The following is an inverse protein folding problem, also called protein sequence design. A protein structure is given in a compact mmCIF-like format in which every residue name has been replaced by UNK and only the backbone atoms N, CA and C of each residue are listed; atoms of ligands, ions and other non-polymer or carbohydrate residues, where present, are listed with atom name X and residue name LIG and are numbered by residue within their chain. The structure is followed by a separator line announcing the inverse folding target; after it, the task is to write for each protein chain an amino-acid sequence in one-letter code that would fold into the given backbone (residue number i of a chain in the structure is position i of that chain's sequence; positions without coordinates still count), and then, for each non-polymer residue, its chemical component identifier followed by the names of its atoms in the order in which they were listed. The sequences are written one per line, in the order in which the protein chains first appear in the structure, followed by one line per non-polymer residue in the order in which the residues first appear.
data_IF_392435601244
#
_entry.id   IF_392435601244
#
_cell.length_a   1.000
_cell.length_b   1.000
_cell.length_c   1.000
_cell.angle_alpha   90.00
_cell.angle_beta   90.00
_cell.angle_gamma   90.00
#
_symmetry.space_group_name_H-M   'P 1'
#
loop_
_entity.id
_entity.type
_entity.pdbx_description
1 polymer ?
#
# COMPACT_ATOMS: atom_id res chain seq x y z
N UNK A 1 -12.24 -7.58 -10.58
CA UNK A 1 -11.11 -8.39 -9.76
C UNK A 1 -10.90 -10.06 -11.03
N UNK A 2 -12.29 -10.42 -11.29
CA UNK A 2 -11.72 -12.10 -11.98
C UNK A 2 -10.65 -12.22 -13.09
N UNK A 3 -10.31 -10.70 -13.74
CA UNK A 3 -8.87 -10.69 -14.30
C UNK A 3 -7.67 -11.29 -13.28
N UNK A 4 -7.74 -10.65 -12.47
CA UNK A 4 -6.63 -11.03 -12.07
C UNK A 4 -6.85 -12.62 -11.27
N UNK A 5 -7.40 -13.22 -10.65
CA UNK A 5 -8.25 -14.26 -10.03
C UNK A 5 -7.69 -15.60 -10.75
N UNK A 6 -7.99 -15.39 -12.33
CA UNK A 6 -8.21 -16.52 -13.73
C UNK A 6 -6.95 -16.85 -14.28
N UNK A 7 -6.05 -16.54 -13.50
CA UNK A 7 -4.59 -16.41 -14.21
C UNK A 7 -3.96 -17.91 -13.59
N UNK A 8 -3.55 -18.70 -14.21
CA UNK A 8 -2.99 -20.30 -14.11
C UNK A 8 -2.62 -20.58 -12.76
N UNK A 9 -2.40 -21.83 -12.00
CA UNK A 9 -2.28 -21.86 -10.62
C UNK A 9 -0.77 -21.33 -10.36
N UNK A 10 0.16 -21.99 -11.32
CA UNK A 10 1.31 -21.17 -11.25
C UNK A 10 2.13 -20.16 -11.05
N UNK A 11 1.11 -18.85 -11.48
CA UNK A 11 1.06 -17.65 -11.88
C UNK A 11 0.40 -16.85 -10.44
N UNK A 12 -0.43 -17.50 -10.06
CA UNK A 12 -0.26 -16.87 -8.52
C UNK A 12 0.28 -16.52 -7.86
N UNK A 13 -0.07 -15.10 -7.20
CA UNK A 13 0.61 -14.29 -6.49
C UNK A 13 0.74 -14.90 -4.83
N UNK A 14 0.97 -16.07 -4.34
CA UNK A 14 0.79 -16.75 -3.45
C UNK A 14 2.10 -15.61 -1.90
N UNK A 15 0.66 -14.85 -1.30
CA UNK A 15 1.44 -15.04 -0.05
C UNK A 15 2.47 -15.39 0.77
N UNK A 16 3.69 -14.90 1.14
CA UNK A 16 4.82 -15.70 1.61
C UNK A 16 4.04 -16.38 2.75
N UNK A 17 4.61 -17.43 2.99
CA UNK A 17 4.70 -18.24 4.46
C UNK A 17 2.89 -18.39 4.85
N UNK A 18 2.09 -17.86 3.85
CA UNK A 18 0.58 -18.30 4.16
C UNK A 18 -0.07 -19.85 3.79
N UNK A 19 1.07 -20.96 3.10
CA UNK A 19 0.41 -22.33 2.48
C UNK A 19 -0.23 -22.16 1.82
N UNK A 20 -0.10 -21.06 0.73
CA UNK A 20 -1.13 -21.16 -0.06
C UNK A 20 -2.91 -20.58 0.27
N UNK A 21 -3.22 -19.70 0.97
CA UNK A 21 -4.41 -19.70 1.49
C UNK A 21 -4.61 -18.28 1.56
N UNK A 22 -3.83 -16.99 1.28
CA UNK A 22 -3.32 -15.68 1.15
C UNK A 22 -3.22 -15.14 -0.76
N UNK A 23 -4.19 -14.99 -1.75
CA UNK A 23 -3.85 -14.77 -2.78
C UNK A 23 -3.57 -13.08 -2.51
N UNK A 24 -2.10 -12.85 -3.01
CA UNK A 24 -2.20 -11.41 -3.67
C UNK A 24 -2.69 -11.23 -4.78
N UNK A 25 -3.55 -9.94 -4.73
CA UNK A 25 -3.89 -9.31 -6.49
C UNK A 25 -3.38 -8.43 -6.81
N UNK A 26 -3.09 -7.69 -5.82
CA UNK A 26 -2.20 -6.06 -5.79
C UNK A 26 -1.63 -6.07 -4.59
N UNK A 27 -0.14 -6.39 -4.47
CA UNK A 27 0.96 -6.51 -3.41
C UNK A 27 1.53 -5.17 -3.45
N UNK A 28 1.55 -4.33 -2.22
CA UNK A 28 2.11 -3.13 -2.42
C UNK A 28 4.17 -3.16 -2.51
N UNK A 29 4.45 -4.14 -1.72
CA UNK A 29 5.61 -4.43 -1.76
C UNK A 29 6.41 -5.02 -3.13
N UNK A 30 5.36 -5.70 -4.09
CA UNK A 30 5.77 -5.86 -5.05
C UNK A 30 6.24 -4.90 -6.04
N UNK A 31 7.61 -4.72 -6.55
CA UNK A 31 7.87 -3.66 -8.03
C UNK A 31 8.16 -2.33 -6.70
N UNK A 32 8.25 -2.52 -5.49
CA UNK A 32 8.95 -1.76 -4.48
C UNK A 32 10.08 -0.93 -5.11
N UNK A 33 10.56 0.47 -4.52
CA UNK A 33 11.77 1.26 -4.80
C UNK A 33 12.39 0.06 -3.90
N UNK A 34 13.75 0.34 -4.20
CA UNK A 34 15.20 -0.04 -4.03
C UNK A 34 16.10 1.40 -4.12
N UNK A 35 16.20 1.83 -3.28
CA UNK A 35 16.90 3.37 -2.80
C UNK A 35 18.02 2.65 -3.30
N UNK A 36 18.62 3.83 -4.48
CA UNK A 36 19.96 3.42 -5.01
C UNK A 36 19.81 3.11 -6.09
N UNK A 37 18.89 1.61 -6.64
CA UNK A 37 18.80 1.56 -7.85
C UNK A 37 17.39 1.64 -8.86
N UNK A 38 16.31 1.92 -8.26
CA UNK A 38 14.95 2.36 -8.87
C UNK A 38 15.44 3.97 -9.42
N UNK A 39 14.54 3.94 -10.74
CA UNK A 39 14.59 5.25 -11.54
C UNK A 39 13.70 6.46 -10.93
N UNK A 40 13.68 7.72 -10.96
CA UNK A 40 12.22 8.21 -10.70
C UNK A 40 12.63 9.24 -12.49
N UNK A 41 11.54 10.12 -12.94
CA UNK A 41 11.70 10.76 -14.00
C UNK A 41 12.39 12.00 -13.43
N UNK A 42 13.31 12.50 -14.07
CA UNK A 42 14.06 13.75 -13.84
C UNK A 42 13.10 15.07 -14.53
N UNK A 43 12.24 14.75 -14.97
CA UNK A 43 11.23 15.97 -15.81
C UNK A 43 10.25 16.00 -14.51
N UNK A 44 10.03 17.04 -14.42
CA UNK A 44 8.68 17.34 -13.76
C UNK A 44 7.41 17.23 -15.06
N UNK A 45 6.39 16.08 -14.65
CA UNK A 45 5.46 16.21 -15.59
C UNK A 45 3.63 16.69 -14.64
N UNK A 46 3.27 17.31 -15.01
CA UNK A 46 1.90 17.26 -13.71
C UNK A 46 0.48 16.01 -14.55
N UNK A 47 0.60 15.43 -13.79
CA UNK A 47 -0.13 14.15 -14.38
C UNK A 47 -1.94 14.37 -14.39
N UNK A 48 -1.66 15.76 -14.14
CA UNK A 48 -3.72 16.17 -13.94
C UNK A 48 -4.03 16.48 -15.58
N UNK A 49 -2.59 16.91 -16.39
CA UNK A 49 -2.77 17.18 -17.97
C UNK A 49 -3.26 15.50 -18.62
N UNK A 50 -3.02 14.68 -17.99
CA UNK A 50 -3.56 13.06 -18.59
C UNK A 50 -5.24 12.53 -18.47
N UNK A 51 -5.37 12.83 -19.55
CA UNK A 51 -7.25 12.18 -19.48
C UNK A 51 -7.24 10.41 -18.94
N UNK A 52 -6.05 10.15 -18.76
CA UNK A 52 -6.07 8.23 -17.46
C UNK A 52 -4.74 8.12 -16.91
N UNK A 53 -4.97 7.58 -16.70
CA UNK A 53 -3.45 7.05 -15.99
C UNK A 53 -2.73 6.07 -16.79
N UNK A 54 -3.01 5.77 -17.88
CA UNK A 54 -2.44 4.52 -18.50
C UNK A 54 -1.46 5.52 -19.63
N UNK A 55 -2.25 7.07 -19.86
CA UNK A 55 -1.64 8.25 -20.60
C UNK A 55 -0.58 8.74 -19.98
N UNK A 56 -0.60 8.76 -18.47
CA UNK A 56 0.39 9.17 -17.81
C UNK A 56 1.57 8.70 -17.48
N UNK A 57 1.01 7.12 -17.41
CA UNK A 57 2.41 5.89 -17.34
C UNK A 57 2.93 5.66 -18.81
N UNK A 58 2.30 6.04 -20.01
CA UNK A 58 3.38 6.10 -21.47
C UNK A 58 4.33 7.16 -21.24
N UNK A 59 3.66 8.14 -20.87
CA UNK A 59 4.39 9.37 -21.23
C UNK A 59 5.86 9.74 -20.40
N UNK A 60 5.32 8.69 -19.13
CA UNK A 60 6.61 8.60 -18.39
C UNK A 60 7.28 7.27 -18.37
N UNK A 61 7.42 6.48 -19.28
CA UNK A 61 8.29 5.64 -20.14
C UNK A 61 9.42 5.56 -20.77
N UNK A 62 9.01 6.97 -21.28
CA UNK A 62 10.00 7.55 -22.48
C UNK A 62 10.42 8.84 -21.93
N UNK A 63 10.41 9.10 -20.08
CA UNK A 63 11.32 10.21 -20.15
C UNK A 63 12.84 9.96 -19.09
N UNK A 64 13.33 11.23 -19.20
CA UNK A 64 14.99 10.69 -18.21
C UNK A 64 14.71 10.46 -17.35
N UNK A 65 15.36 9.41 -16.62
CA UNK A 65 15.24 8.81 -15.28
C UNK A 65 17.05 9.16 -14.55
N UNK A 66 16.71 9.46 -13.26
CA UNK A 66 17.27 9.81 -12.16
C UNK A 66 17.41 8.88 -11.36
N UNK A 67 18.39 8.42 -10.40
CA UNK A 67 18.09 7.09 -9.35
C UNK A 67 17.06 7.95 -8.22
N UNK A 68 16.38 7.04 -7.74
CA UNK A 68 15.73 7.65 -6.35
C UNK A 68 16.99 7.14 -4.99
N UNK A 69 17.62 8.18 -4.75
CA UNK A 69 18.55 8.25 -3.12
C UNK A 69 17.39 8.21 -2.12
N UNK A 70 18.38 7.09 -1.24
CA UNK A 70 17.44 6.94 -0.09
C UNK A 70 17.27 8.36 1.50
N UNK A 71 16.40 8.29 2.59
CA UNK A 71 16.80 9.43 3.23
C UNK A 71 18.09 9.53 3.63
N UNK A 72 18.51 10.53 4.19
CA UNK A 72 19.90 10.68 4.22
C UNK A 72 19.78 10.32 5.92
N UNK A 73 21.13 9.46 5.85
CA UNK A 73 21.25 8.86 7.79
C UNK A 73 19.96 7.80 7.53
N UNK A 74 19.85 7.22 7.14
CA UNK A 74 18.46 6.16 6.99
C UNK A 74 18.90 5.06 6.30
N UNK A 75 18.94 3.81 7.18
CA UNK A 75 19.20 2.50 6.35
C UNK A 75 18.24 1.80 5.91
N UNK A 76 17.16 2.49 5.31
CA UNK A 76 15.54 2.11 5.04
C UNK A 76 16.21 1.72 3.71
N UNK A 77 16.02 0.24 2.75
CA UNK A 77 16.46 -0.04 1.81
C UNK A 77 15.32 0.18 0.53
N UNK A 78 14.13 -0.29 0.95
CA UNK A 78 12.82 0.08 -0.07
C UNK A 78 11.61 0.88 0.78
N UNK A 79 10.85 1.28 -0.35
CA UNK A 79 9.85 2.08 -0.10
C UNK A 79 8.34 1.43 -1.18
N UNK A 80 7.78 1.86 -0.32
CA UNK A 80 6.33 1.38 -1.23
C UNK A 80 5.98 2.80 -2.05
N UNK A 81 4.98 1.99 -3.40
CA UNK A 81 5.15 3.32 -4.03
C UNK A 81 3.31 3.77 -4.39
N UNK A 82 3.27 4.67 -4.02
CA UNK A 82 1.91 5.20 -3.73
C UNK A 82 1.65 5.60 -5.16
N UNK A 83 0.26 5.66 -5.39
CA UNK A 83 -0.83 6.47 -6.78
C UNK A 83 -1.11 8.07 -6.15
N UNK A 84 -1.13 8.65 -6.85
CA UNK A 84 -1.67 10.09 -6.80
C UNK A 84 -3.38 9.96 -6.75
N UNK A 85 -3.91 10.80 -6.50
CA UNK A 85 -5.35 10.82 -6.16
C UNK A 85 -5.59 12.46 -6.20
N UNK A 86 -6.76 12.56 -7.00
CA UNK A 86 -7.52 13.70 -6.62
C UNK A 86 -8.77 13.24 -6.04
N UNK A 87 -8.68 15.01 -5.12
CA UNK A 87 -10.08 14.41 -4.61
C UNK A 87 -11.41 16.33 -5.18
N UNK A 88 -12.26 15.80 -5.54
CA UNK A 88 -13.28 16.95 -5.91
C UNK A 88 -14.69 16.57 -5.78
N UNK A 89 -15.66 17.57 -5.73
CA UNK A 89 -16.84 17.50 -5.28
C UNK A 89 -17.74 16.46 -6.10
N UNK A 90 -18.80 15.39 -5.98
CA UNK A 90 -19.82 14.86 -6.55
C UNK A 90 -20.72 15.51 -6.95
N UNK A 91 -21.19 15.37 -8.02
CA UNK A 91 -22.36 15.82 -8.50
C UNK A 91 -23.71 15.57 -7.63
N UNK A 92 -23.85 14.39 -7.33
CA UNK A 92 -24.76 13.92 -6.49
C UNK A 92 -24.68 13.71 -5.11
N UNK A 93 -25.48 14.39 -3.89
CA UNK A 93 -25.70 14.03 -2.42
C UNK A 93 -24.29 14.22 -1.88
N UNK A 94 -23.50 15.29 -1.85
CA UNK A 94 -22.42 15.92 -0.83
C UNK A 94 -21.14 14.74 -0.84
N UNK A 95 -20.99 14.13 -1.41
CA UNK A 95 -19.90 13.09 -1.81
C UNK A 95 -18.77 13.63 -2.79
N UNK A 96 -17.71 13.03 -2.67
CA UNK A 96 -16.25 13.10 -3.15
C UNK A 96 -16.94 12.09 -4.91
N UNK A 97 -15.93 12.84 -5.87
CA UNK A 97 -15.24 12.18 -6.69
C UNK A 97 -14.17 11.88 -6.75
N UNK A 98 -13.58 10.60 -6.45
CA UNK A 98 -11.84 10.36 -6.63
C UNK A 98 -11.54 9.73 -8.01
N UNK A 99 -10.45 10.49 -8.86
CA UNK A 99 -9.84 9.65 -9.60
C UNK A 99 -8.59 9.55 -9.65
N UNK A 100 -8.06 8.78 -9.69
CA UNK A 100 -6.38 7.92 -9.67
C UNK A 100 -5.83 8.81 -10.83
N UNK A 101 -4.30 9.96 -11.05
CA UNK A 101 -3.77 10.50 -11.84
C UNK A 101 -2.77 10.01 -12.25
N UNK A 102 -2.10 8.88 -11.68
CA UNK A 102 -0.96 7.58 -12.05
C UNK A 102 -1.59 6.68 -11.58
N UNK A 103 -0.56 5.16 -12.49
CA UNK A 103 -0.70 3.78 -12.17
C UNK A 103 -0.92 3.40 -10.60
N UNK A 104 -1.14 2.78 -10.50
CA UNK A 104 -1.71 1.73 -8.89
C UNK A 104 -0.38 1.04 -9.05
N UNK A 105 0.79 0.88 -8.29
CA UNK A 105 1.61 -0.22 -8.15
C UNK A 105 0.75 -1.17 -9.03
N UNK A 106 1.80 -2.17 -9.38
CA UNK A 106 1.02 -4.19 -9.37
C UNK A 106 -0.09 -3.68 -10.30
N UNK A 107 -0.68 -3.12 -10.60
CA UNK A 107 -2.24 -2.82 -11.06
C UNK A 107 -2.04 -2.43 -12.31
N UNK A 108 -1.90 -2.72 -13.80
CA UNK A 108 -1.81 -2.09 -15.13
C UNK A 108 -3.11 -1.22 -15.41
N UNK A 109 -3.12 -0.18 -15.65
CA UNK A 109 -4.13 0.95 -15.97
C UNK A 109 -4.80 0.79 -17.20
N UNK A 110 -4.41 0.05 -18.09
CA UNK A 110 -5.22 -0.71 -19.44
C UNK A 110 -5.85 -2.15 -19.18
N UNK A 111 -5.18 -2.86 -18.71
CA UNK A 111 -5.86 -4.40 -18.43
C UNK A 111 -6.84 -4.29 -17.64
N UNK A 112 -6.64 -3.39 -16.58
CA UNK A 112 -7.94 -3.26 -15.27
C UNK A 112 -8.54 -1.82 -15.16
N UNK A 113 -9.26 -1.29 -16.17
CA UNK A 113 -9.70 0.03 -15.86
C UNK A 113 -10.82 -0.13 -15.11
N UNK A 114 -11.91 -1.28 -14.79
CA UNK A 114 -12.89 -1.42 -14.22
C UNK A 114 -12.36 -1.82 -12.66
N UNK A 115 -11.14 -2.29 -12.64
CA UNK A 115 -10.77 -2.29 -11.48
C UNK A 115 -10.49 -0.91 -10.94
N UNK A 116 -9.35 -0.14 -11.39
CA UNK A 116 -9.43 1.39 -10.77
C UNK A 116 -11.11 2.04 -10.88
N UNK A 117 -11.74 1.84 -11.41
CA UNK A 117 -13.05 2.60 -11.33
C UNK A 117 -14.13 2.20 -10.08
N UNK A 118 -13.68 0.76 -9.72
CA UNK A 118 -13.83 0.63 -8.38
C UNK A 118 -13.26 0.99 -7.04
N UNK A 119 -11.95 1.10 -6.81
CA UNK A 119 -11.30 1.64 -6.74
C UNK A 119 -11.65 3.03 -6.19
N UNK A 120 -11.59 4.05 -7.12
CA UNK A 120 -11.76 5.08 -6.74
C UNK A 120 -13.11 5.87 -6.49
N UNK A 121 -13.81 4.88 -6.68
CA UNK A 121 -15.68 4.64 -5.90
C UNK A 121 -15.86 4.14 -4.69
N UNK A 122 -14.91 3.01 -4.14
CA UNK A 122 -14.40 2.89 -2.86
C UNK A 122 -13.52 4.15 -2.04
N UNK A 123 -12.30 4.58 -2.53
CA UNK A 123 -12.02 5.44 -1.97
C UNK A 123 -12.48 6.65 -1.60
N UNK A 124 -13.72 7.19 -2.80
CA UNK A 124 -14.46 8.40 -2.37
C UNK A 124 -15.28 7.93 -1.28
N UNK A 125 -15.59 6.67 -0.70
CA UNK A 125 -16.42 6.32 0.86
C UNK A 125 -15.22 6.86 1.96
N UNK A 126 -14.04 5.85 1.72
CA UNK A 126 -12.95 6.66 2.57
C UNK A 126 -12.53 7.84 2.95
N UNK A 127 -12.89 8.49 1.84
CA UNK A 127 -12.22 10.59 2.21
C UNK A 127 -13.51 11.04 3.04
N UNK A 128 -14.75 10.34 2.68
CA UNK A 128 -16.11 10.90 3.78
C UNK A 128 -15.72 10.56 5.51
N UNK A 129 -14.86 9.64 5.57
CA UNK A 129 -14.46 9.29 7.15
C UNK A 129 -13.19 9.91 7.56
N UNK A 130 -12.46 10.11 6.57
CA UNK A 130 -11.14 10.82 6.62
C UNK A 130 -10.98 11.93 7.55
N UNK A 131 -11.63 13.34 7.99
CA UNK A 131 -11.70 13.90 8.65
C UNK A 131 -11.65 13.84 9.84
N UNK A 132 -12.80 12.64 10.28
CA UNK A 132 -12.99 12.20 11.63
C UNK A 132 -11.96 11.63 12.15
N UNK A 133 -11.10 10.93 11.19
CA UNK A 133 -9.85 10.36 11.95
C UNK A 133 -8.53 10.89 12.18
N UNK A 134 -8.39 12.67 10.87
CA UNK A 134 -7.56 13.28 11.01
C UNK A 134 -7.56 14.52 12.36
N UNK A 135 -8.81 14.47 12.74
CA UNK A 135 -8.68 15.66 13.57
C UNK A 135 -8.35 14.81 15.38
N UNK A 136 -7.71 14.45 15.27
CA UNK A 136 -7.75 13.51 16.68
C UNK A 136 -5.91 14.22 16.90
N UNK A 137 -5.62 14.92 18.37
CA UNK A 137 -6.58 15.66 19.36
C UNK A 137 -6.83 17.28 18.65
N UNK A 138 -5.93 17.73 17.84
CA UNK A 138 -5.75 18.94 16.84
C UNK A 138 -7.26 19.38 16.37
N UNK A 139 -8.02 20.10 16.68
CA UNK A 139 -8.97 20.88 16.75
C UNK A 139 -9.12 21.46 15.00
N UNK A 140 -8.31 21.38 14.17
CA UNK A 140 -8.81 22.25 12.95
C UNK A 140 -9.20 21.55 12.20
N UNK A 141 -10.26 21.65 11.54
CA UNK A 141 -11.15 21.25 10.31
C UNK A 141 -10.10 20.93 9.10
N UNK A 142 -9.69 20.43 8.90
CA UNK A 142 -8.97 19.74 7.10
C UNK A 142 -9.52 19.53 6.70
N UNK A 143 -9.80 20.41 5.51
CA UNK A 143 -10.35 20.06 4.01
C UNK A 143 -9.58 19.17 2.96
N UNK A 144 -10.10 18.21 2.57
CA UNK A 144 -9.45 17.55 1.65
C UNK A 144 -9.58 17.90 -0.17
N UNK A 145 -10.87 18.31 -0.10
CA UNK A 145 -11.44 19.10 -1.48
C UNK A 145 -10.23 19.48 -1.97
N UNK A 146 -9.85 19.63 -3.38
CA UNK A 146 -9.16 20.49 -4.38
C UNK A 146 -7.60 19.72 -3.67
N UNK A 147 -7.25 18.94 -2.86
CA UNK A 147 -6.03 18.58 -2.37
C UNK A 147 -5.82 17.05 -3.62
N UNK A 148 -4.29 16.76 -3.66
CA UNK A 148 -3.90 15.65 -4.14
C UNK A 148 -3.47 14.91 -3.03
N UNK A 149 -3.95 13.30 -2.94
CA UNK A 149 -3.57 12.51 -1.86
C UNK A 149 -2.89 11.14 -2.46
N UNK A 150 -2.59 10.81 -1.70
CA UNK A 150 -1.19 9.98 -2.35
C UNK A 150 -2.01 8.33 -1.22
N UNK A 151 -2.00 7.70 -2.11
CA UNK A 151 -2.68 6.00 -1.23
C UNK A 151 -2.04 4.99 -1.96
N UNK A 152 -1.50 4.03 -0.83
CA UNK A 152 -0.89 2.61 -1.50
C UNK A 152 -2.08 1.81 -1.26
N UNK A 153 -2.42 1.09 -2.55
CA UNK A 153 -3.35 0.18 -2.17
C UNK A 153 -3.16 -1.32 -2.30
N UNK A 154 -3.61 -1.72 -1.32
CA UNK A 154 -3.24 -3.86 -1.64
C UNK A 154 -4.50 -4.01 -1.69
N UNK A 155 -4.91 -5.54 -2.05
CA UNK A 155 -6.21 -6.05 -2.53
C UNK A 155 -5.42 -8.04 -2.63
N UNK A 156 -5.72 -8.31 -1.68
CA UNK A 156 -5.95 -9.75 -1.07
C UNK A 156 -7.30 -10.77 -1.08
N UNK A 157 -6.78 -11.72 -1.28
CA UNK A 157 -8.20 -12.85 -0.98
C UNK A 157 -7.44 -14.04 0.09
N UNK A 158 -8.13 -13.98 1.13
CA UNK A 158 -7.81 -15.66 1.93
C UNK A 158 -9.10 -16.56 1.80
N UNK A 159 -8.34 -17.52 1.03
CA UNK A 159 -9.11 -18.36 0.40
C UNK A 159 -9.43 -19.58 1.75
N UNK A 160 -10.50 -20.26 1.40
CA UNK A 160 -11.01 -21.02 2.30
C UNK A 160 -11.49 -22.61 1.27
N UNK A 161 -11.09 -23.50 1.57
CA UNK A 161 -11.93 -24.91 0.94
C UNK A 161 -11.88 -25.64 2.44
N UNK A 162 -12.68 -26.57 2.18
CA UNK A 162 -13.48 -27.65 2.85
C UNK A 162 -12.35 -28.32 3.85
N UNK A 163 -10.94 -28.32 2.98
CA UNK A 163 -10.51 -29.16 4.11
C UNK A 163 -9.20 -27.73 4.67
N UNK A 164 -9.47 -27.29 4.49
CA UNK A 164 -8.81 -25.82 5.22
C UNK A 164 -9.51 -24.71 5.17
N UNK A 165 -10.42 -24.65 6.21
CA UNK A 165 -12.08 -24.23 6.28
C UNK A 165 -11.03 -22.73 7.54
N UNK A 166 -10.22 -22.93 8.16
CA UNK A 166 -9.64 -22.07 9.29
C UNK A 166 -8.49 -20.85 8.79
N UNK A 167 -8.62 -19.93 9.44
CA UNK A 167 -7.60 -18.66 9.12
C UNK A 167 -7.35 -18.63 10.48
N UNK A 168 -5.98 -18.19 10.24
CA UNK A 168 -5.03 -18.71 11.82
C UNK A 168 -5.46 -17.20 12.30
N UNK A 169 -5.46 -15.93 11.44
CA UNK A 169 -4.94 -14.32 12.10
C UNK A 169 -3.54 -14.22 11.96
N UNK A 170 -3.84 -12.95 11.31
CA UNK A 170 -2.40 -12.09 11.46
C UNK A 170 -1.74 -12.18 12.47
N UNK A 171 -0.09 -11.56 12.28
CA UNK A 171 0.35 -11.28 13.49
C UNK A 171 -0.05 -9.58 13.60
N UNK A 172 0.54 -9.56 15.18
CA UNK A 172 0.35 -8.04 15.39
C UNK A 172 1.40 -7.08 14.72
N UNK A 173 1.44 -6.15 13.66
CA UNK A 173 2.35 -5.16 12.85
C UNK A 173 1.49 -3.21 13.20
N UNK A 174 2.49 -2.90 12.76
CA UNK A 174 2.42 -1.35 12.05
C UNK A 174 2.53 -1.86 10.66
N UNK A 175 1.95 -0.65 9.58
CA UNK A 175 2.01 -1.13 8.68
C UNK A 175 2.74 0.28 8.07
N UNK A 176 3.66 0.03 7.03
CA UNK A 176 4.61 1.13 6.48
C UNK A 176 6.29 1.42 7.31
N UNK A 177 6.68 2.34 6.74
CA UNK A 177 8.31 3.16 7.73
C UNK A 177 8.22 4.47 8.00
N UNK A 178 9.02 4.81 8.56
CA UNK A 178 9.26 5.87 8.37
C UNK A 178 9.10 7.14 6.90
N UNK A 179 9.86 6.36 6.03
CA UNK A 179 10.07 7.07 4.73
C UNK A 179 8.63 6.88 3.82
N UNK A 180 7.54 6.58 4.39
CA UNK A 180 6.46 6.08 3.76
C UNK A 180 5.22 7.01 4.31
N UNK A 181 5.40 7.24 5.79
CA UNK A 181 4.53 8.55 6.11
C UNK A 181 2.76 8.11 6.13
N UNK A 182 2.98 6.53 6.38
CA UNK A 182 1.60 6.15 6.05
C UNK A 182 0.15 6.45 7.31
N UNK A 183 -0.74 6.43 6.62
CA UNK A 183 -2.53 6.16 7.69
C UNK A 183 -2.77 5.18 7.03
N UNK A 184 -3.74 4.39 7.88
CA UNK A 184 -4.31 3.35 7.50
C UNK A 184 -5.76 3.20 7.03
N UNK A 185 -6.27 2.30 6.64
CA UNK A 185 -7.75 2.02 6.38
C UNK A 185 -7.77 0.06 6.28
N UNK A 186 -8.23 -0.23 6.65
CA UNK A 186 -8.55 -2.22 6.84
C UNK A 186 -9.69 -2.53 7.43
N UNK A 187 -9.82 -4.13 7.48
CA UNK A 187 -10.47 -5.23 8.07
C UNK A 187 -10.74 -5.74 9.18
N UNK A 188 -11.69 -6.22 9.97
CA UNK A 188 -11.79 -6.86 11.12
C UNK A 188 -9.78 -6.58 12.11
N UNK A 189 -10.06 -6.16 12.67
CA UNK A 189 -8.85 -5.86 13.55
C UNK A 189 -9.41 -5.70 14.90
N UNK A 190 -8.04 -5.98 15.65
CA UNK A 190 -7.42 -5.88 17.11
C UNK A 190 -6.71 -5.05 17.18
N UNK A 191 -7.50 -3.80 17.86
CA UNK A 191 -6.19 -2.27 17.89
C UNK A 191 -5.39 -2.36 19.06
N UNK A 192 -4.30 -1.71 19.47
CA UNK A 192 -3.73 -1.44 20.82
C UNK A 192 -2.53 -0.75 19.90
N UNK A 193 -2.05 0.11 21.07
CA UNK A 193 -1.01 1.50 21.10
C UNK A 193 -0.02 1.08 22.31
N UNK A 194 0.97 1.81 22.21
CA UNK A 194 1.92 1.87 23.09
C UNK A 194 1.67 2.79 23.60
N UNK A 195 1.85 2.94 25.26
CA UNK A 195 1.65 4.56 25.85
C UNK A 195 2.79 4.80 26.65
N UNK A 196 2.91 5.56 27.03
CA UNK A 196 3.85 6.40 27.82
C UNK A 196 3.17 5.95 29.63
N UNK A 197 4.02 5.96 30.32
CA UNK A 197 3.20 5.69 31.87
C UNK A 197 2.78 6.76 32.11
N UNK A 198 1.27 6.72 32.19
CA UNK A 198 0.00 7.57 32.56
C UNK A 198 0.94 8.84 33.95
N UNK A 199 0.74 9.65 34.03
CA UNK A 199 0.63 10.74 35.59
C UNK A 199 -0.63 10.24 35.94
N UNK A 200 -0.74 9.09 37.07
CA UNK A 200 -1.86 9.15 38.13
C UNK A 200 -1.08 9.24 39.02
N UNK A 201 -2.20 9.39 40.41
CA UNK A 201 -1.83 9.39 41.55
C UNK A 201 -1.67 8.30 42.25
N UNK A 202 -0.59 8.48 43.17
CA UNK A 202 -0.25 7.58 43.76
C UNK A 202 -1.04 6.51 44.69
N UNK A 203 -0.79 4.76 44.00
CA UNK A 203 -1.78 4.14 44.21
C UNK A 203 -3.23 4.02 43.69
N UNK A 204 -3.51 4.98 42.98
CA UNK A 204 -4.91 5.22 42.41
C UNK A 204 -4.61 3.71 40.93
N UNK A 205 -4.66 2.12 41.10
CA UNK A 205 -4.20 1.34 40.02
C UNK A 205 -5.95 1.40 39.36
N UNK A 206 -6.60 1.52 40.02
CA UNK A 206 -7.84 1.53 39.90
C UNK A 206 -8.41 2.22 38.39
N UNK A 207 -8.00 3.57 39.02
CA UNK A 207 -8.10 4.70 38.24
C UNK A 207 -7.18 4.70 36.42
N UNK A 208 -6.31 3.82 36.43
CA UNK A 208 -5.42 3.42 35.54
C UNK A 208 -5.61 2.28 34.90
N UNK A 209 -6.24 1.48 35.78
CA UNK A 209 -7.14 0.05 34.90
C UNK A 209 -8.03 0.76 34.55
N UNK A 210 -9.58 1.45 35.10
CA UNK A 210 -10.07 2.21 34.25
C UNK A 210 -10.14 3.19 32.90
N UNK A 211 -9.43 3.72 33.42
CA UNK A 211 -9.04 4.47 32.02
C UNK A 211 -8.17 4.35 30.79
N UNK A 212 -6.95 3.26 31.25
CA UNK A 212 -5.57 2.96 30.37
C UNK A 212 -6.30 1.19 30.25
N UNK A 213 -6.68 0.90 30.85
CA UNK A 213 -6.93 -0.78 30.53
C UNK A 213 -5.39 -1.56 31.44
N UNK A 214 -4.68 -0.88 32.09
CA UNK A 214 -2.72 -1.53 32.66
C UNK A 214 -3.44 -1.88 33.85
N UNK A 215 -2.47 -2.47 34.47
CA UNK A 215 -2.39 -3.45 36.04
C UNK A 215 -0.73 -3.44 36.11
N UNK A 216 -0.52 -3.44 37.44
CA UNK A 216 0.60 -2.84 37.75
C UNK A 216 1.90 -4.26 37.59
N UNK A 217 2.81 -3.55 36.41
CA UNK A 217 3.64 -5.04 35.90
C UNK A 217 3.22 -5.18 34.91
N UNK A 218 2.30 -4.79 34.30
CA UNK A 218 1.74 -4.54 32.69
C UNK A 218 2.89 -4.22 31.64
N UNK A 219 2.52 -4.70 30.49
CA UNK A 219 3.50 -3.63 29.81
C UNK A 219 2.49 -2.68 28.83
N UNK A 220 2.90 -1.54 29.00
CA UNK A 220 2.29 -0.20 28.56
C UNK A 220 1.81 -0.16 27.47
N UNK A 221 1.14 -1.46 26.95
CA UNK A 221 -0.04 -1.49 25.92
C UNK A 221 -1.55 -1.59 26.49
N UNK A 222 -1.89 -0.17 25.33
CA UNK A 222 -3.33 -0.02 25.72
C UNK A 222 -4.00 -0.97 24.43
N UNK A 223 -5.33 -1.82 25.18
CA UNK A 223 -5.92 -2.32 24.17
C UNK A 223 -7.31 -1.29 23.70
N UNK A 224 -7.29 -1.05 22.79
CA UNK A 224 -8.87 0.10 22.18
C UNK A 224 -9.90 -1.51 21.88
N UNK A 225 -9.96 -2.47 21.68
CA UNK A 225 -10.47 -3.25 21.32
C UNK A 225 -10.82 -3.82 20.10
N UNK A 226 -11.87 -4.66 19.60
CA UNK A 226 -12.40 -5.34 18.21
C UNK A 226 -13.21 -4.63 17.58
N UNK A 227 -12.25 -4.36 15.91
CA UNK A 227 -13.58 -3.92 15.03
C UNK A 227 -14.25 -5.22 14.48
N UNK A 228 -15.48 -5.81 14.56
CA UNK A 228 -16.23 -6.46 13.17
C UNK A 228 -15.54 -6.04 11.54
N UNK A 229 -15.50 -6.46 10.75
CA UNK A 229 -15.33 -6.03 9.40
C UNK A 229 -16.65 -6.95 8.99
N UNK A 230 -17.85 -6.26 8.99
CA UNK A 230 -18.63 -6.79 7.95
C UNK A 230 -18.90 -6.30 6.74
N UNK A 231 -19.54 -6.97 5.49
CA UNK A 231 -20.04 -6.47 4.43
C UNK A 231 -20.59 -5.17 4.43
N UNK A 232 -19.95 -4.41 3.71
CA UNK A 232 -20.29 -2.95 3.02
C UNK A 232 -20.00 -1.67 4.54
N UNK A 233 -18.91 -2.40 5.30
CA UNK A 233 -18.09 -1.52 6.55
C UNK A 233 -16.76 -0.84 5.99
N UNK A 234 -16.10 0.33 5.90
CA UNK A 234 -15.22 0.66 5.72
C UNK A 234 -14.72 1.06 7.68
N UNK A 235 -13.50 0.71 7.69
CA UNK A 235 -12.81 0.96 8.82
C UNK A 235 -11.68 1.90 8.60
N UNK A 236 -11.44 3.13 9.19
CA UNK A 236 -10.17 3.80 9.32
C UNK A 236 -9.81 4.60 10.50
N UNK A 237 -8.02 3.74 10.67
CA UNK A 237 -7.61 4.28 11.94
C UNK A 237 -6.12 5.00 11.50
N UNK A 238 -5.77 5.59 12.63
CA UNK A 238 -4.29 6.05 12.64
C UNK A 238 -3.23 5.10 12.57
N UNK A 239 -1.95 5.17 11.93
CA UNK A 239 -1.17 4.24 11.33
C UNK A 239 -0.55 4.36 12.86
N UNK A 240 -0.62 5.02 13.70
CA UNK A 240 0.21 4.96 15.26
C UNK A 240 -0.46 3.72 16.23
N UNK A 241 -1.49 2.86 15.59
CA UNK A 241 -2.17 1.76 16.17
C UNK A 241 -1.64 0.75 15.84
N UNK A 242 -0.97 -0.43 16.12
CA UNK A 242 -0.40 -1.24 16.35
C UNK A 242 -2.32 -2.27 16.02
N UNK A 243 -2.13 -3.18 14.86
CA UNK A 243 -3.36 -3.93 14.37
C UNK A 243 -2.91 -5.46 14.26
N UNK A 244 -4.37 -6.55 14.42
CA UNK A 244 -4.07 -8.09 13.43
C UNK A 244 -5.50 -8.04 13.54
N UNK A 245 -5.31 -8.86 12.32
CA UNK A 245 -6.55 -10.01 11.81
C UNK A 245 -6.47 -11.40 13.24
N UNK A 246 -7.86 -10.81 13.23
CA UNK A 246 -8.30 -11.83 14.10
C UNK A 246 -8.95 -13.42 13.60
N UNK A 247 -8.22 -14.57 14.16
CA UNK A 247 -8.54 -15.84 13.38
C UNK A 247 -10.48 -15.93 13.24
N UNK A 248 -10.42 -16.72 12.17
CA UNK A 248 -11.72 -16.91 11.88
C UNK A 248 -11.82 -17.87 10.73
N UNK A 249 -13.20 -18.74 10.67
CA UNK A 249 -13.36 -19.90 10.29
C UNK A 249 -14.75 -19.42 8.76
N UNK A 250 -14.69 -20.37 8.12
CA UNK A 250 -15.85 -20.82 7.31
C UNK A 250 -17.03 -21.10 8.37
N UNK A 251 -18.38 -20.75 7.96
CA UNK A 251 -19.92 -20.58 8.66
C UNK A 251 -20.63 -22.03 8.18
N UNK A 252 -19.91 -22.54 7.37
CA UNK A 252 -20.25 -23.99 6.43
C UNK A 252 -19.19 -24.50 5.55
N UNK A 253 -18.31 -25.69 6.38
CA UNK A 253 -17.08 -25.69 6.30
C UNK A 253 -17.27 -27.41 4.91
N UNK A 254 -18.17 -27.29 4.67
CA UNK A 254 -18.66 -27.85 3.42
C UNK A 254 -18.56 -27.70 2.06
N UNK A 255 -18.74 -25.92 1.34
CA UNK A 255 -18.22 -25.01 0.83
C UNK A 255 -17.02 -24.42 0.78
N UNK A 256 -16.28 -24.17 -0.40
CA UNK A 256 -15.23 -23.02 -0.45
C UNK A 256 -16.01 -22.17 -0.42
N UNK A 257 -14.96 -20.68 0.31
CA UNK A 257 -15.44 -19.74 0.60
C UNK A 257 -14.18 -18.89 0.22
N UNK A 258 -14.36 -17.35 0.40
CA UNK A 258 -13.34 -16.45 0.27
C UNK A 258 -13.85 -15.10 0.66
N UNK A 259 -12.37 -14.52 1.46
CA UNK A 259 -12.29 -13.04 2.39
C UNK A 259 -12.08 -12.11 1.57
N UNK A 260 -12.63 -10.97 0.62
CA UNK A 260 -11.47 -9.98 -0.33
C UNK A 260 -11.38 -9.25 0.67
N UNK A 261 -10.14 -8.58 0.87
CA UNK A 261 -9.60 -7.51 1.05
C UNK A 261 -9.35 -6.36 0.60
N UNK A 262 -9.77 -4.97 0.57
CA UNK A 262 -9.24 -3.75 0.07
C UNK A 262 -8.85 -2.95 1.07
N UNK A 263 -7.53 -2.50 1.27
CA UNK A 263 -7.30 -1.70 1.50
C UNK A 263 -6.25 -0.78 1.24
N UNK A 264 -6.52 0.72 1.97
CA UNK A 264 -5.72 1.91 1.96
C UNK A 264 -4.67 2.56 2.46
N UNK A 265 -3.59 2.64 2.34
CA UNK A 265 -2.60 3.25 3.41
C UNK A 265 -2.22 4.90 2.63
N UNK A 266 -2.66 5.93 3.23
CA UNK A 266 -2.65 7.28 3.02
C UNK A 266 -1.60 7.88 3.40
N UNK A 267 -0.60 8.49 2.28
CA UNK A 267 0.35 8.95 2.98
C UNK A 267 0.25 10.58 3.42
N UNK A 268 1.07 10.93 4.60
CA UNK A 268 0.44 12.10 5.32
C UNK A 268 0.82 13.13 3.94
N UNK A 269 -0.34 13.90 3.50
CA UNK A 269 -0.81 14.74 2.87
C UNK A 269 0.05 16.36 2.39
N UNK A 270 0.77 16.25 3.73
CA UNK A 270 1.73 17.62 4.38
C UNK A 270 3.26 17.04 3.93
N UNK A 271 3.65 15.94 3.55
CA UNK A 271 4.99 14.93 3.65
C UNK A 271 4.73 14.30 2.42
N UNK A 272 4.36 14.37 1.22
CA UNK A 272 4.26 13.80 0.41
C UNK A 272 5.94 12.93 -0.14
N UNK A 273 5.33 11.76 -0.69
CA UNK A 273 6.66 10.69 -1.17
C UNK A 273 6.94 10.69 -2.53
N UNK A 274 7.84 10.05 -3.02
CA UNK A 274 7.65 9.89 -4.74
C UNK A 274 6.88 8.83 -5.16
N UNK A 275 5.88 9.14 -6.00
CA UNK A 275 4.76 8.57 -6.98
C UNK A 275 5.08 7.42 -7.99
N UNK A 276 4.11 6.91 -8.10
CA UNK A 276 4.10 6.45 -9.41
C UNK A 276 3.54 7.80 -10.63
N UNK A 277 3.79 8.81 -10.01
CA UNK A 277 2.92 10.09 -11.17
C UNK A 277 4.65 10.57 -11.73
N UNK A 278 6.00 9.86 -11.03
CA UNK A 278 7.07 10.28 -11.12
C UNK A 278 8.13 9.34 -11.44
N UNK A 279 7.58 7.86 -11.19
CA UNK A 279 8.30 6.22 -11.19
C UNK A 279 8.00 5.95 -12.41
N UNK A 280 8.05 5.60 -13.21
CA UNK A 280 7.91 5.12 -14.38
C UNK A 280 7.94 3.61 -14.24
N UNK A 281 6.99 3.00 -14.61
CA UNK A 281 6.66 1.18 -14.44
C UNK A 281 8.28 0.60 -14.45
N UNK A 282 8.15 -0.19 -12.63
CA UNK A 282 9.45 -1.08 -12.60
C UNK A 282 8.96 -2.42 -13.31
N UNK A 283 7.99 -2.32 -13.55
CA UNK A 283 7.14 -3.76 -14.86
C UNK A 283 8.34 -4.30 -15.79
N UNK A 284 8.90 -5.08 -16.54
CA UNK A 284 9.99 -5.05 -17.45
C UNK A 284 9.00 -5.41 -18.39
N UNK A 285 8.05 -6.22 -18.88
CA UNK A 285 6.98 -6.53 -19.44
C UNK A 285 6.24 -5.51 -19.71
N UNK A 286 5.94 -4.70 -19.06
CA UNK A 286 5.06 -3.51 -19.40
C UNK A 286 5.69 -2.59 -20.01
N UNK A 287 7.27 -2.17 -19.80
CA UNK A 287 7.82 -1.08 -20.37
C UNK A 287 8.52 -2.19 -22.15
N UNK A 288 8.98 -3.44 -21.80
CA UNK A 288 8.87 -3.77 -23.15
C UNK A 288 7.71 -3.55 -24.01
N UNK A 289 6.32 -3.92 -23.82
CA UNK A 289 4.87 -3.93 -24.61
C UNK A 289 4.62 -2.56 -24.93
N UNK A 290 5.41 -1.31 -23.73
CA UNK A 290 4.76 0.43 -24.42
C UNK A 290 5.98 0.48 -25.11
N UNK A 291 7.22 -0.19 -25.37
CA UNK A 291 8.51 -0.31 -26.45
C UNK A 291 7.82 -0.27 -27.45
N UNK A 292 7.03 -1.52 -27.54
CA UNK A 292 7.06 -1.87 -29.15
C UNK A 292 5.73 -1.31 -29.61
N UNK A 293 4.96 -0.84 -28.67
CA UNK A 293 3.85 0.00 -29.26
C UNK A 293 4.67 1.59 -29.96
N UNK A 294 5.90 1.86 -29.23
CA UNK A 294 6.24 2.69 -29.70
C UNK A 294 7.16 2.84 -31.42
N UNK A 295 7.54 1.36 -31.27
CA UNK A 295 8.57 1.42 -32.55
C UNK A 295 7.22 1.13 -33.75
N UNK A 296 6.57 0.39 -33.36
CA UNK A 296 5.50 0.48 -34.41
C UNK A 296 4.56 1.71 -34.56
N UNK A 297 4.84 2.75 -33.86
CA UNK A 297 4.03 4.26 -34.04
C UNK A 297 5.06 5.33 -34.54
N UNK A 298 6.32 5.28 -34.30
CA UNK A 298 7.10 5.91 -34.74
C UNK A 298 8.35 5.12 -36.14
N UNK A 299 8.45 4.08 -36.12
CA UNK A 299 8.61 3.86 -37.51
C UNK A 299 10.46 3.62 -37.43
N UNK A 300 10.97 3.43 -36.17
CA UNK A 300 12.32 3.45 -35.69
C UNK A 300 12.99 2.37 -36.61
N UNK A 301 14.25 2.38 -36.93
CA UNK A 301 14.98 1.81 -37.81
C UNK A 301 15.78 1.41 -36.69
N UNK A 302 16.32 0.07 -37.41
CA UNK A 302 16.93 -1.40 -35.76
C UNK A 302 18.63 -0.30 -35.33
N UNK A 303 19.72 0.45 -36.36
CA UNK A 303 20.11 1.08 -34.94
C UNK A 303 19.81 2.49 -34.27
N UNK A 304 18.99 2.88 -34.10
CA UNK A 304 18.38 3.69 -33.00
C UNK A 304 17.50 2.82 -32.39
N UNK A 305 17.12 1.66 -32.72
CA UNK A 305 16.27 0.71 -31.35
C UNK A 305 16.86 -0.01 -30.60
N UNK A 306 18.29 -0.21 -30.65
CA UNK A 306 19.12 -1.10 -29.79
C UNK A 306 19.48 -0.27 -28.58
N UNK A 307 20.11 1.23 -29.18
CA UNK A 307 20.31 2.11 -28.15
C UNK A 307 19.15 2.44 -27.33
N UNK A 308 17.85 2.77 -27.85
CA UNK A 308 16.66 3.07 -27.02
C UNK A 308 16.73 1.98 -25.86
N UNK A 309 16.49 0.81 -26.17
CA UNK A 309 16.42 -0.43 -25.50
C UNK A 309 17.09 -0.21 -24.70
N UNK A 310 18.78 -0.55 -24.60
CA UNK A 310 19.81 -0.13 -23.24
C UNK A 310 18.90 0.50 -22.41
N UNK A 311 18.74 1.84 -22.53
CA UNK A 311 18.79 2.88 -21.90
C UNK A 311 16.91 2.98 -21.27
N UNK A 312 16.28 2.55 -22.03
CA UNK A 312 14.80 2.33 -21.83
C UNK A 312 14.05 1.40 -21.10
N UNK A 313 14.61 0.17 -21.10
CA UNK A 313 14.35 -0.86 -20.95
C UNK A 313 14.28 -1.10 -19.41
N UNK A 314 15.16 -0.48 -18.53
CA UNK A 314 15.70 -0.85 -16.91
C UNK A 314 14.01 -0.98 -16.36
N UNK A 315 13.75 -2.26 -16.09
CA UNK A 315 12.90 -2.40 -15.41
C UNK A 315 13.69 -3.70 -14.41
N UNK A 316 12.31 -4.29 -13.94
CA UNK A 316 12.82 -4.94 -12.75
C UNK A 316 11.65 -6.33 -13.45
N UNK A 317 12.99 -7.33 -13.47
CA UNK A 317 11.75 -9.17 -13.42
C UNK A 317 10.91 -9.23 -12.54
N UNK A 318 9.76 -10.37 -12.46
CA UNK A 318 8.58 -10.15 -11.38
C UNK A 318 9.62 -11.66 -10.66
N UNK A 319 10.85 -12.39 -11.13
CA UNK A 319 11.61 -12.53 -10.34
C UNK A 319 12.27 -12.01 -8.79
N UNK A 320 13.24 -11.03 -9.64
CA UNK A 320 13.78 -9.88 -8.99
C UNK A 320 12.43 -9.00 -7.87
N UNK A 321 11.52 -8.57 -8.40
CA UNK A 321 10.60 -8.30 -7.72
C UNK A 321 9.90 -8.92 -6.72
N UNK A 322 9.58 -10.34 -6.69
CA UNK A 322 9.55 -11.11 -5.60
C UNK A 322 10.30 -11.68 -4.57
N UNK A 323 11.42 -11.39 -4.98
CA UNK A 323 13.05 -10.89 -3.80
C UNK A 323 12.99 -9.83 -3.16
N UNK A 324 12.82 -8.83 -3.73
CA UNK A 324 12.85 -7.42 -2.49
C UNK A 324 11.59 -7.24 -2.13
N UNK A 325 10.55 -8.19 -2.47
CA UNK A 325 9.14 -7.97 -1.57
C UNK A 325 9.58 -9.15 -0.63
N UNK A 326 10.27 -9.80 -0.56
CA UNK A 326 10.48 -10.57 1.08
C UNK A 326 11.70 -10.14 1.12
N UNK A 327 12.57 -9.57 0.59
CA UNK A 327 13.68 -8.49 1.78
C UNK A 327 12.77 -7.55 1.87
N UNK A 328 12.18 -6.72 1.51
CA UNK A 328 11.26 -5.78 1.86
C UNK A 328 10.78 -6.28 3.42
N UNK A 329 9.74 -7.63 3.07
CA UNK A 329 8.79 -7.88 4.02
C UNK A 329 10.01 -8.10 5.59
N UNK A 330 10.80 -8.73 5.36
CA UNK A 330 12.17 -9.41 6.17
C UNK A 330 12.50 -7.91 6.69
N UNK A 331 12.94 -7.22 6.28
CA UNK A 331 13.59 -5.28 6.69
C UNK A 331 12.37 -4.67 7.64
N UNK A 332 10.78 -5.09 7.85
CA UNK A 332 9.77 -4.89 8.19
C UNK A 332 9.75 -5.78 9.60
N UNK A 333 9.95 -7.21 9.64
CA UNK A 333 10.01 -7.62 10.72
C UNK A 333 11.12 -6.95 11.96
N UNK A 334 10.17 -7.47 13.13
CA UNK A 334 11.24 -7.12 14.19
C UNK A 334 12.65 -7.26 14.50
N UNK A 335 13.06 -8.36 14.53
CA UNK A 335 14.50 -9.12 14.05
C UNK A 335 15.15 -7.90 13.21
N UNK A 336 14.51 -8.07 11.68
CA UNK A 336 15.12 -7.23 10.27
C UNK A 336 15.43 -5.70 11.20
N UNK A 337 14.20 -5.12 12.14
CA UNK A 337 14.82 -3.75 12.58
C UNK A 337 16.29 -3.89 13.63
N UNK A 338 15.92 -4.83 14.52
CA UNK A 338 17.23 -5.09 15.59
C UNK A 338 18.08 -5.45 14.87
N UNK A 339 18.46 -6.09 13.94
CA UNK A 339 19.73 -6.41 13.53
C UNK A 339 20.23 -5.07 12.84
N UNK A 340 19.82 -4.14 12.28
CA UNK A 340 20.42 -2.91 11.25
C UNK A 340 20.68 -2.27 12.45
N UNK A 341 20.13 -1.86 13.73
CA UNK A 341 20.20 -0.99 15.19
C UNK A 341 21.64 -2.10 15.55
N UNK A 342 21.90 -2.92 15.50
CA UNK A 342 23.19 -3.72 15.71
C UNK A 342 24.11 -3.17 14.84
N UNK A 343 23.94 -2.97 13.59
CA UNK A 343 25.35 -2.28 12.66
C UNK A 343 25.82 -1.48 12.71
N UNK A 344 24.07 -0.71 12.92
CA UNK A 344 24.52 0.91 12.79
C UNK A 344 26.05 1.32 14.46
N UNK A 345 25.88 0.73 15.64
CA UNK A 345 26.04 1.08 17.10
C UNK A 345 28.28 0.77 16.16
N UNK A 346 28.19 0.00 15.18
CA UNK A 346 29.53 -0.50 15.06
C UNK A 346 30.19 0.69 14.03
N UNK A 347 29.72 1.21 13.94
CA UNK A 347 30.76 2.49 13.13
C UNK A 347 31.12 3.74 14.12
#
# INVERSE_FOLDING_TARGET
MEILENVSFDEKDWHPRSGQQILDLVHPSLFCYVFGQTLKSSRMFDPTSCSSPAEQMHQLMFNGSDIVEGPDGSDIAFQWIPTDLTVTQGGDDNGFKVRCLSYINSLHPEQHKDMYKSIEDIFAKFVSLLPDVINLPQKSKVSLRGKTLQAIVKVADIIFTPENPWYRGGEWHIEGTPAENINITASRLALRAEIEEPFYQQNDDSGVAGTFGLFHGDRLIQEFGLVQAMTSRCVVFPNSLQHRVEPFELEYHIRPGRRKILAFFLVDFNKPIPSTSVNSPQHQAWRECGFELMIEKCRLVDVGEQNIRVVLLRGMSLAQAKKHCLDLMEERTAEGAMMRKVMNIRH
#
